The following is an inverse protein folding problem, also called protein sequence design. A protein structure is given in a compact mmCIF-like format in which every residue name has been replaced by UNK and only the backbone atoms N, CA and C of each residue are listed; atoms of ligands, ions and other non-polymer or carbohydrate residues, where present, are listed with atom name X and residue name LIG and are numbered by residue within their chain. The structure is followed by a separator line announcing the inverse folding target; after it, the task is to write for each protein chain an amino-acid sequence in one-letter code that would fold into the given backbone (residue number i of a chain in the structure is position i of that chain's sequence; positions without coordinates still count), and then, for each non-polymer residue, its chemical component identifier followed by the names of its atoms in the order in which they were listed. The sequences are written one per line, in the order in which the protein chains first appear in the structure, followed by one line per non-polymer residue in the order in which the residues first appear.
data_IF_831726993801
#
_entry.id   IF_831726993801
#
_cell.length_a   1.000
_cell.length_b   1.000
_cell.length_c   1.000
_cell.angle_alpha   90.00
_cell.angle_beta   90.00
_cell.angle_gamma   90.00
#
_symmetry.space_group_name_H-M   'P 1'
#
loop_
_entity.id
_entity.type
_entity.pdbx_description
1 polymer ?
#
# COMPACT_ATOMS: atom_id res chain seq x y z
N UNK A 1 8.99 -27.61 -29.82
CA UNK A 1 8.68 -28.91 -28.77
C UNK A 1 7.65 -28.64 -27.38
N UNK A 2 6.62 -29.29 -27.38
CA UNK A 2 5.61 -29.59 -26.71
C UNK A 2 4.84 -31.23 -26.52
N UNK A 3 5.31 -32.23 -26.74
CA UNK A 3 4.35 -32.98 -26.58
C UNK A 3 3.94 -33.43 -25.85
N UNK A 4 2.70 -32.63 -25.40
CA UNK A 4 1.77 -32.94 -24.27
C UNK A 4 1.28 -33.76 -24.64
N UNK A 5 1.65 -35.24 -23.94
CA UNK A 5 0.91 -36.90 -23.69
C UNK A 5 -0.50 -36.28 -23.26
N UNK A 6 -1.35 -36.17 -24.26
CA UNK A 6 -3.17 -36.24 -23.88
C UNK A 6 -2.85 -38.13 -23.97
N UNK A 7 -2.98 -38.33 -22.61
CA UNK A 7 -3.86 -39.94 -22.46
C UNK A 7 -5.18 -39.86 -22.89
N UNK A 8 -5.61 -40.58 -23.75
CA UNK A 8 -7.35 -40.31 -24.46
C UNK A 8 -7.95 -40.62 -23.36
N UNK A 9 -9.41 -40.31 -23.63
CA UNK A 9 -10.32 -40.52 -22.59
C UNK A 9 -10.52 -41.69 -22.21
N UNK A 10 -10.52 -42.75 -23.78
CA UNK A 10 -10.95 -44.00 -23.42
C UNK A 10 -9.69 -44.89 -23.17
N UNK A 11 -8.19 -44.52 -22.70
CA UNK A 11 -7.19 -45.33 -22.40
C UNK A 11 -7.87 -45.01 -20.93
N UNK A 12 -8.07 -43.46 -20.40
CA UNK A 12 -8.26 -43.62 -18.76
C UNK A 12 -9.36 -44.53 -17.97
N UNK A 13 -10.34 -44.71 -19.54
CA UNK A 13 -11.76 -45.47 -19.02
C UNK A 13 -11.60 -46.84 -18.86
N UNK A 14 -10.54 -47.56 -19.69
CA UNK A 14 -10.22 -48.97 -19.72
C UNK A 14 -9.32 -49.53 -18.78
N UNK A 15 -8.15 -48.16 -18.47
CA UNK A 15 -7.37 -48.29 -16.69
C UNK A 15 -8.18 -48.34 -15.67
N UNK A 16 -9.77 -47.97 -15.64
CA UNK A 16 -10.38 -47.34 -14.85
C UNK A 16 -10.74 -48.81 -14.63
N UNK A 17 -11.64 -49.41 -15.62
CA UNK A 17 -12.23 -50.86 -15.84
C UNK A 17 -11.16 -51.89 -15.11
N UNK A 18 -10.23 -52.03 -15.66
CA UNK A 18 -9.12 -53.02 -15.26
C UNK A 18 -8.78 -52.84 -13.85
N UNK A 19 -8.51 -51.59 -13.26
CA UNK A 19 -8.44 -51.73 -12.04
C UNK A 19 -9.44 -52.30 -11.27
N UNK A 20 -10.98 -51.61 -11.56
CA UNK A 20 -12.42 -52.40 -10.54
C UNK A 20 -12.18 -53.62 -10.87
N UNK A 21 -11.74 -54.37 -12.10
CA UNK A 21 -12.43 -55.98 -12.30
C UNK A 21 -11.00 -56.59 -11.30
N UNK A 22 -10.07 -56.25 -11.62
CA UNK A 22 -8.41 -57.08 -11.41
C UNK A 22 -8.36 -56.68 -9.38
N UNK A 23 -8.71 -55.20 -9.19
CA UNK A 23 -7.80 -54.95 -7.91
C UNK A 23 -9.13 -55.11 -6.79
N UNK A 24 -10.53 -54.92 -6.99
CA UNK A 24 -11.42 -54.62 -6.67
C UNK A 24 -12.49 -55.77 -6.89
N UNK A 25 -11.85 -56.63 -7.81
CA UNK A 25 -12.71 -57.82 -7.89
C UNK A 25 -14.48 -57.28 -8.18
N UNK A 26 -14.81 -56.23 -8.75
CA UNK A 26 -16.25 -56.04 -9.00
C UNK A 26 -16.52 -56.27 -10.56
N UNK A 27 -17.47 -57.15 -11.05
CA UNK A 27 -17.86 -57.10 -12.39
C UNK A 27 -18.65 -55.82 -12.64
N UNK A 28 -17.40 -55.36 -13.37
CA UNK A 28 -18.32 -54.17 -14.41
C UNK A 28 -17.74 -54.53 -15.99
N UNK A 29 -18.93 -54.28 -16.72
CA UNK A 29 -18.76 -54.14 -17.99
C UNK A 29 -18.59 -52.93 -18.56
N UNK A 30 -18.78 -52.02 -18.58
CA UNK A 30 -18.69 -50.59 -18.94
C UNK A 30 -18.09 -49.67 -17.73
N UNK A 31 -17.64 -48.60 -17.94
CA UNK A 31 -17.87 -47.30 -17.17
C UNK A 31 -17.71 -45.91 -18.25
N UNK A 32 -18.51 -45.56 -17.62
CA UNK A 32 -19.08 -43.68 -18.47
C UNK A 32 -18.16 -42.85 -17.43
N UNK A 33 -17.37 -41.72 -18.04
CA UNK A 33 -16.45 -40.56 -17.39
C UNK A 33 -17.78 -39.70 -17.01
N UNK A 34 -18.27 -39.43 -16.19
CA UNK A 34 -19.07 -38.34 -15.98
C UNK A 34 -18.20 -36.93 -16.15
N UNK A 35 -18.55 -36.06 -16.94
CA UNK A 35 -17.81 -34.66 -17.01
C UNK A 35 -18.57 -34.11 -15.76
N UNK A 36 -18.31 -33.70 -14.44
CA UNK A 36 -18.69 -33.05 -13.78
C UNK A 36 -18.51 -31.98 -14.43
N UNK A 37 -19.66 -31.18 -14.54
CA UNK A 37 -19.60 -29.65 -15.18
C UNK A 37 -19.85 -28.76 -13.61
N UNK A 38 -18.82 -29.19 -12.62
CA UNK A 38 -17.62 -28.22 -11.98
C UNK A 38 -17.62 -27.36 -12.56
N UNK A 39 -17.92 -26.15 -12.61
CA UNK A 39 -17.35 -24.37 -13.53
C UNK A 39 -15.85 -24.48 -13.11
N UNK A 40 -15.12 -24.99 -13.84
CA UNK A 40 -13.66 -24.62 -13.96
C UNK A 40 -13.90 -22.83 -13.38
N UNK A 41 -13.52 -22.67 -12.87
CA UNK A 41 -12.91 -21.08 -11.97
C UNK A 41 -11.48 -21.31 -12.50
N UNK A 42 -11.23 -21.20 -13.67
CA UNK A 42 -9.96 -20.49 -14.43
C UNK A 42 -9.55 -19.46 -13.94
N UNK A 43 -8.85 -19.49 -13.45
CA UNK A 43 -8.39 -18.58 -12.12
C UNK A 43 -7.20 -17.45 -13.05
N UNK A 44 -8.09 -16.73 -14.12
CA UNK A 44 -8.05 -15.64 -14.68
C UNK A 44 -7.98 -15.17 -13.34
N UNK A 45 -6.57 -14.60 -13.08
CA UNK A 45 -6.78 -13.30 -12.03
C UNK A 45 -7.25 -12.36 -12.38
N UNK A 46 -8.13 -12.09 -12.70
CA UNK A 46 -9.11 -10.62 -12.51
C UNK A 46 -8.19 -9.38 -12.21
N UNK A 47 -7.89 -9.02 -12.81
CA UNK A 47 -7.28 -7.12 -12.10
C UNK A 47 -8.59 -6.77 -12.28
N UNK A 48 -8.55 -5.96 -10.97
CA UNK A 48 -9.73 -5.34 -9.98
C UNK A 48 -9.49 -4.06 -11.26
N UNK A 49 -8.59 -3.99 -12.32
CA UNK A 49 -8.39 -2.61 -12.84
C UNK A 49 -9.70 -3.00 -14.42
N UNK A 50 -9.76 -4.17 -14.49
CA UNK A 50 -10.60 -4.69 -15.57
C UNK A 50 -12.20 -4.52 -15.03
N UNK A 51 -12.57 -4.74 -13.95
CA UNK A 51 -13.74 -4.76 -13.48
C UNK A 51 -14.54 -2.90 -13.52
N UNK A 52 -15.47 -3.35 -14.30
CA UNK A 52 -16.29 -2.03 -14.08
C UNK A 52 -17.11 -1.48 -12.66
N UNK A 53 -16.48 -0.49 -12.21
CA UNK A 53 -16.90 -0.15 -10.77
C UNK A 53 -18.13 -0.08 -10.21
N UNK A 54 -18.82 0.14 -11.45
CA UNK A 54 -21.00 0.05 -10.96
C UNK A 54 -21.01 -1.65 -10.27
N UNK A 55 -20.51 -2.52 -10.76
CA UNK A 55 -20.57 -3.90 -9.83
C UNK A 55 -20.36 -3.70 -8.48
N UNK A 56 -19.63 -2.98 -7.86
CA UNK A 56 -19.48 -3.26 -6.41
C UNK A 56 -20.35 -1.62 -6.15
N UNK A 57 -19.54 -0.75 -6.69
CA UNK A 57 -20.29 0.43 -6.02
C UNK A 57 -22.01 0.64 -5.90
N UNK A 58 -22.77 0.06 -6.93
CA UNK A 58 -24.37 -0.48 -6.58
C UNK A 58 -24.70 -0.85 -5.23
N UNK A 59 -23.77 -1.78 -5.06
CA UNK A 59 -23.83 -2.74 -3.63
C UNK A 59 -24.00 -1.45 -2.57
N UNK A 60 -24.73 -2.44 -1.55
CA UNK A 60 -25.46 -1.69 0.11
C UNK A 60 -24.25 -2.07 0.88
N UNK A 61 -23.37 -2.83 0.19
CA UNK A 61 -22.20 -3.41 1.59
C UNK A 61 -21.26 -2.44 1.45
N UNK A 62 -20.43 -1.69 2.84
CA UNK A 62 -18.91 -1.16 2.71
C UNK A 62 -18.19 -1.80 2.24
N UNK A 63 -18.33 -2.94 2.86
CA UNK A 63 -17.02 -3.77 2.01
C UNK A 63 -16.89 -3.86 0.80
N UNK A 64 -17.63 -3.98 0.11
CA UNK A 64 -17.77 -3.96 -1.71
C UNK A 64 -17.56 -2.44 -1.99
N UNK A 65 -18.24 -1.36 -1.00
CA UNK A 65 -18.34 -0.26 -1.85
C UNK A 65 -16.30 0.32 -1.66
N UNK A 66 -15.55 0.07 -0.84
CA UNK A 66 -14.34 0.50 -0.79
C UNK A 66 -13.76 0.04 -1.30
N UNK A 67 -13.97 -1.35 -2.08
CA UNK A 67 -13.39 -2.02 -3.12
C UNK A 67 -13.43 -1.21 -4.42
N UNK A 68 -14.25 -0.52 -4.65
CA UNK A 68 -14.81 0.23 -6.18
C UNK A 68 -13.00 1.51 -6.24
N UNK A 69 -12.57 1.48 -5.14
CA UNK A 69 -11.31 2.36 -5.73
C UNK A 69 -10.15 1.71 -6.51
N UNK A 70 -10.57 0.54 -6.55
CA UNK A 70 -9.79 -0.87 -7.06
C UNK A 70 -10.16 -0.93 -8.73
N UNK A 71 -11.30 -0.49 -9.02
CA UNK A 71 -12.23 -0.57 -10.23
C UNK A 71 -11.83 0.49 -10.99
N UNK A 72 -12.25 -0.15 -12.63
CA UNK A 72 -12.39 0.83 -13.61
C UNK A 72 -13.12 1.86 -13.76
N UNK A 73 -13.17 2.62 -13.42
CA UNK A 73 -13.54 4.00 -13.30
C UNK A 73 -14.68 4.75 -15.04
N UNK A 74 -14.12 3.78 -15.68
CA UNK A 74 -14.92 4.05 -16.74
C UNK A 74 -14.75 5.67 -17.50
N UNK A 75 -13.98 6.14 -17.28
CA UNK A 75 -13.30 7.59 -17.49
C UNK A 75 -14.20 8.73 -16.52
N UNK A 76 -14.56 8.60 -15.92
CA UNK A 76 -14.70 9.51 -14.89
C UNK A 76 -13.62 9.41 -13.90
N UNK A 77 -13.54 11.22 -13.32
CA UNK A 77 -12.87 11.70 -12.61
C UNK A 77 -12.36 11.19 -11.40
N UNK A 78 -10.73 10.39 -11.38
CA UNK A 78 -10.50 10.08 -10.25
C UNK A 78 -11.25 11.09 -8.91
N UNK A 79 -10.78 11.91 -8.73
CA UNK A 79 -10.92 12.88 -7.67
C UNK A 79 -12.33 12.95 -7.16
N UNK A 80 -13.47 12.87 -8.01
CA UNK A 80 -14.60 12.95 -8.03
C UNK A 80 -14.95 11.47 -7.69
N UNK A 81 -14.38 10.56 -8.26
CA UNK A 81 -14.67 9.31 -8.03
C UNK A 81 -14.77 9.09 -6.73
N UNK A 82 -13.38 9.32 -5.73
CA UNK A 82 -13.39 9.28 -4.59
C UNK A 82 -13.99 10.07 -3.54
N UNK A 83 -14.48 10.85 -4.19
CA UNK A 83 -15.41 12.11 -3.12
C UNK A 83 -16.81 11.67 -3.02
N UNK A 84 -17.19 10.62 -3.99
CA UNK A 84 -18.53 9.65 -4.24
C UNK A 84 -18.44 8.76 -3.47
N UNK A 85 -17.37 7.67 -3.38
CA UNK A 85 -17.19 6.42 -2.69
C UNK A 85 -17.19 7.12 -0.98
N UNK A 86 -16.44 8.20 -0.95
CA UNK A 86 -16.50 8.49 0.66
C UNK A 86 -17.67 9.24 1.32
N UNK A 87 -18.46 9.75 -0.12
CA UNK A 87 -19.82 10.53 0.84
C UNK A 87 -20.59 8.94 1.14
N UNK A 88 -20.71 7.88 0.23
CA UNK A 88 -21.15 7.02 0.34
C UNK A 88 -21.20 6.01 1.61
N UNK A 89 -19.90 6.11 1.38
CA UNK A 89 -19.22 4.72 2.65
C UNK A 89 -19.36 5.68 4.06
N UNK A 90 -19.77 6.75 4.08
CA UNK A 90 -19.50 7.95 5.14
C UNK A 90 -21.16 7.83 5.55
N UNK A 91 -21.95 7.73 4.96
CA UNK A 91 -23.36 7.49 4.87
C UNK A 91 -23.81 6.53 5.30
N UNK A 92 -23.05 5.28 5.22
CA UNK A 92 -23.27 4.11 5.55
C UNK A 92 -23.05 3.46 7.24
N UNK A 93 -22.03 4.42 7.21
CA UNK A 93 -20.86 3.73 8.63
C UNK A 93 -21.09 5.11 9.65
N UNK A 94 -22.34 5.65 9.50
CA UNK A 94 -22.43 7.24 10.17
C UNK A 94 -22.36 6.82 11.99
N UNK A 95 -22.90 5.66 12.39
CA UNK A 95 -23.70 5.35 13.46
C UNK A 95 -22.59 4.30 14.22
N UNK A 96 -21.47 4.34 13.44
CA UNK A 96 -20.57 3.29 14.11
C UNK A 96 -18.80 4.07 13.79
N UNK A 97 -18.94 4.91 14.53
CA UNK A 97 -17.05 5.44 14.47
C UNK A 97 -15.99 4.84 14.63
N UNK A 98 -16.01 3.48 15.04
CA UNK A 98 -15.25 2.07 15.15
C UNK A 98 -14.82 2.10 13.68
N UNK A 99 -16.04 1.64 13.50
CA UNK A 99 -15.59 0.89 11.88
C UNK A 99 -15.88 1.98 10.46
N UNK A 100 -16.45 3.36 10.85
CA UNK A 100 -15.79 4.10 9.92
C UNK A 100 -14.32 4.34 9.56
N UNK A 101 -13.35 4.48 10.79
CA UNK A 101 -12.45 5.03 10.72
C UNK A 101 -11.77 3.25 10.32
N UNK A 102 -12.13 2.46 10.42
CA UNK A 102 -11.50 1.36 9.98
C UNK A 102 -11.36 1.53 8.14
N UNK A 103 -12.74 1.81 7.94
CA UNK A 103 -12.83 1.80 5.84
C UNK A 103 -12.42 3.18 5.71
N UNK A 104 -12.14 4.20 6.28
CA UNK A 104 -11.74 5.55 5.66
C UNK A 104 -10.01 5.20 5.37
N UNK A 105 -9.62 4.16 6.73
CA UNK A 105 -8.05 4.01 6.63
C UNK A 105 -7.65 2.70 4.96
N UNK A 106 -8.91 1.81 4.94
CA UNK A 106 -8.60 0.98 3.92
C UNK A 106 -8.98 1.51 2.47
N UNK A 107 -9.91 2.50 2.46
CA UNK A 107 -9.79 3.64 1.56
C UNK A 107 -8.63 4.58 1.15
N UNK A 108 -7.77 4.67 2.48
CA UNK A 108 -6.76 6.00 2.36
C UNK A 108 -5.98 4.97 1.82
N UNK A 109 -5.64 3.52 2.29
CA UNK A 109 -4.51 2.77 1.98
C UNK A 109 -4.56 2.26 0.43
N UNK A 110 -6.07 1.86 -0.26
CA UNK A 110 -6.20 1.53 -1.42
C UNK A 110 -5.70 2.34 -2.59
N UNK A 111 -6.32 3.31 -2.29
CA UNK A 111 -6.40 4.47 -3.12
C UNK A 111 -4.39 5.33 -3.26
N UNK A 112 -3.97 4.43 -1.83
CA UNK A 112 -2.37 5.44 -2.29
C UNK A 112 -1.91 4.26 -3.10
N UNK A 113 -2.14 2.68 -3.33
CA UNK A 113 -1.89 1.56 -3.93
C UNK A 113 -1.82 1.34 -5.04
N UNK A 114 -3.10 2.73 -5.56
CA UNK A 114 -3.97 2.89 -7.23
C UNK A 114 -2.99 3.99 -7.54
N UNK A 115 -2.36 4.58 -7.04
CA UNK A 115 -1.50 6.04 -6.70
C UNK A 115 -2.39 7.05 -6.86
N UNK A 116 -3.44 6.69 -6.79
CA UNK A 116 -4.67 8.35 -7.06
C UNK A 116 -4.12 9.03 -6.06
N UNK A 117 -3.25 10.39 -6.86
CA UNK A 117 -3.10 11.03 -5.51
C UNK A 117 -3.98 12.54 -5.12
N UNK A 118 -4.84 12.15 -4.74
CA UNK A 118 -6.38 12.85 -4.73
C UNK A 118 -6.28 13.48 -3.10
N UNK A 119 -6.64 14.90 -3.11
CA UNK A 119 -7.04 15.73 -2.46
C UNK A 119 -8.33 15.59 -1.94
N UNK A 120 -8.22 14.69 -0.95
CA UNK A 120 -9.69 14.66 0.07
C UNK A 120 -10.32 15.28 1.25
N UNK A 121 -8.93 16.86 1.40
CA UNK A 121 -9.48 17.35 2.11
C UNK A 121 -10.85 18.04 2.47
N UNK A 122 -11.19 18.75 1.35
CA UNK A 122 -12.68 19.18 1.38
C UNK A 122 -13.51 18.49 1.91
N UNK A 123 -13.54 17.44 1.36
CA UNK A 123 -14.47 16.02 1.75
C UNK A 123 -14.36 15.46 2.80
N UNK A 124 -13.53 15.30 3.31
CA UNK A 124 -13.61 15.43 4.86
C UNK A 124 -14.15 16.89 5.68
N UNK A 125 -14.03 17.83 5.17
CA UNK A 125 -14.35 19.15 5.78
C UNK A 125 -16.02 18.88 5.82
N UNK A 126 -16.45 18.43 4.72
CA UNK A 126 -17.90 18.76 4.59
C UNK A 126 -18.50 17.74 5.17
N UNK A 127 -17.43 16.63 5.44
CA UNK A 127 -18.68 15.18 6.04
C UNK A 127 -17.63 15.54 7.37
N UNK A 128 -17.40 16.34 8.04
CA UNK A 128 -17.08 16.61 9.21
C UNK A 128 -16.52 15.33 10.00
N UNK A 129 -15.64 14.78 9.52
CA UNK A 129 -14.78 13.60 9.79
C UNK A 129 -13.69 14.32 10.11
N UNK A 130 -13.56 13.76 11.97
CA UNK A 130 -12.38 14.03 12.53
C UNK A 130 -11.41 13.70 12.35
N UNK A 131 -10.36 14.03 11.25
CA UNK A 131 -9.29 13.49 10.71
C UNK A 131 -8.09 13.52 11.85
N UNK A 132 -7.55 14.33 13.10
CA UNK A 132 -7.22 13.60 14.28
C UNK A 132 -7.10 12.42 14.90
N UNK A 133 -8.53 11.76 14.43
CA UNK A 133 -8.86 10.54 15.15
C UNK A 133 -8.07 9.82 14.00
N UNK A 134 -7.91 9.68 13.00
CA UNK A 134 -7.69 9.19 11.94
C UNK A 134 -6.02 8.24 11.94
N UNK A 135 -5.70 6.97 12.43
CA UNK A 135 -4.51 6.15 12.52
C UNK A 135 -3.39 6.70 11.28
N UNK A 136 -3.95 7.28 10.35
CA UNK A 136 -3.09 7.82 9.37
C UNK A 136 -2.50 8.84 9.68
N UNK A 137 -3.44 9.90 9.75
CA UNK A 137 -3.03 11.29 10.39
C UNK A 137 -1.92 11.47 11.71
N UNK A 138 -2.56 10.64 12.56
CA UNK A 138 -1.64 10.34 13.71
C UNK A 138 -0.16 10.35 13.59
N UNK A 139 0.22 8.97 12.73
CA UNK A 139 0.85 8.48 12.15
C UNK A 139 1.99 9.66 11.32
N UNK A 140 1.21 10.11 10.55
CA UNK A 140 2.06 11.38 9.99
C UNK A 140 2.04 12.65 10.94
N UNK A 141 1.67 13.04 11.16
CA UNK A 141 2.23 14.00 12.81
C UNK A 141 3.33 13.42 13.71
N UNK A 142 3.45 12.16 14.12
CA UNK A 142 4.09 11.42 15.22
C UNK A 142 5.95 11.62 14.17
N UNK A 143 5.86 11.09 12.78
CA UNK A 143 6.70 11.36 11.47
C UNK A 143 7.33 12.34 11.83
N UNK A 144 6.31 13.53 11.23
CA UNK A 144 6.60 14.71 11.24
C UNK A 144 7.32 15.51 12.41
N UNK A 145 6.74 15.25 13.46
CA UNK A 145 7.61 15.57 15.13
C UNK A 145 8.93 14.99 15.10
N UNK A 146 9.06 13.72 14.70
CA UNK A 146 10.38 12.98 14.92
C UNK A 146 11.23 13.73 14.14
N UNK A 147 11.42 13.56 12.75
CA UNK A 147 12.33 14.55 11.72
C UNK A 147 12.11 15.63 11.67
N UNK A 148 11.31 16.79 12.49
CA UNK A 148 11.54 18.41 12.93
C UNK A 148 12.61 18.13 13.92
N UNK A 149 12.32 17.00 15.33
CA UNK A 149 13.38 17.14 16.21
C UNK A 149 14.53 16.70 15.80
N UNK A 150 14.85 16.10 14.84
CA UNK A 150 16.20 15.41 13.96
C UNK A 150 16.52 16.23 13.56
N UNK A 151 15.99 17.12 12.49
CA UNK A 151 16.75 18.01 12.01
C UNK A 151 17.14 19.35 12.91
N UNK A 152 16.37 19.53 14.17
CA UNK A 152 16.36 20.66 14.84
C UNK A 152 17.45 20.24 15.63
N UNK A 153 17.69 19.26 16.27
CA UNK A 153 18.91 18.84 16.99
C UNK A 153 20.09 18.52 16.19
N UNK A 154 20.02 18.40 14.87
CA UNK A 154 21.60 18.57 13.72
C UNK A 154 22.09 19.64 13.38
N UNK A 155 20.96 20.65 13.45
CA UNK A 155 21.20 21.60 12.87
C UNK A 155 21.56 22.73 14.42
N UNK A 156 21.22 22.45 15.49
CA UNK A 156 21.95 23.01 16.59
C UNK A 156 22.98 22.00 16.97
N UNK A 157 23.60 20.85 16.82
CA UNK A 157 24.71 20.64 17.18
C UNK A 157 26.00 21.28 16.03
N UNK A 158 25.17 21.12 14.78
CA UNK A 158 26.35 21.77 13.93
C UNK A 158 26.48 23.09 13.98
N UNK A 159 25.94 23.93 14.44
CA UNK A 159 25.72 25.22 14.97
C UNK A 159 26.81 25.73 16.07
N UNK A 160 26.95 24.44 17.11
CA UNK A 160 27.64 24.83 18.29
C UNK A 160 28.91 24.22 17.38
N UNK A 161 28.99 23.37 16.93
CA UNK A 161 30.56 22.63 16.11
C UNK A 161 31.07 23.82 15.78
N UNK A 162 30.34 24.83 14.68
CA UNK A 162 31.00 25.99 14.03
C UNK A 162 31.59 27.23 15.15
N UNK A 163 30.51 27.08 16.29
CA UNK A 163 31.29 28.01 17.40
C UNK A 163 31.95 27.67 18.45
N UNK A 164 32.28 26.15 18.49
CA UNK A 164 33.44 25.84 18.83
C UNK A 164 34.72 25.67 18.20
N UNK A 165 34.78 25.48 16.87
CA UNK A 165 35.51 25.95 15.93
C UNK A 165 35.90 27.36 15.57
N UNK A 166 35.08 28.55 16.07
CA UNK A 166 35.59 29.84 16.01
C UNK A 166 36.09 29.88 17.35
N UNK A 167 36.03 29.53 18.03
CA UNK A 167 36.88 29.71 19.89
C UNK A 167 37.95 28.96 19.70
N UNK A 168 38.51 27.99 18.92
CA UNK A 168 39.36 26.96 19.09
C UNK A 168 40.19 27.78 18.08
N UNK A 169 40.11 28.59 16.69
CA UNK A 169 40.82 29.39 15.57
C UNK A 169 41.52 30.32 16.50
N UNK A 170 40.41 31.01 17.06
CA UNK A 170 40.99 32.64 18.05
C UNK A 170 41.77 31.93 19.11
N UNK A 171 41.85 30.85 19.36
CA UNK A 171 42.92 30.27 20.48
C UNK A 171 44.25 29.51 19.75
N UNK A 172 44.68 29.97 18.17
CA UNK A 172 45.70 29.77 17.39
C UNK A 172 45.29 27.54 17.19
N UNK A 173 44.35 26.75 17.70
CA UNK A 173 44.49 25.78 17.46
C UNK A 173 44.46 25.81 15.75
N UNK A 174 45.31 24.33 15.79
CA UNK A 174 45.39 23.95 14.08
C UNK A 174 44.46 23.42 14.03
N UNK A 175 44.27 23.19 12.00
CA UNK A 175 43.26 23.06 11.51
C UNK A 175 42.60 21.67 11.53
N UNK A 176 43.48 20.62 11.89
CA UNK A 176 43.78 19.14 12.19
C UNK A 176 42.82 18.68 13.42
N UNK A 177 43.12 19.33 14.62
CA UNK A 177 43.05 19.42 15.84
C UNK A 177 41.64 19.87 16.45
N UNK A 178 41.02 21.43 15.36
CA UNK A 178 39.93 21.74 15.55
C UNK A 178 38.82 20.36 14.96
N UNK A 179 39.16 19.69 13.43
CA UNK A 179 38.21 18.78 12.77
C UNK A 179 38.30 17.68 13.70
N UNK A 180 39.48 17.46 14.37
CA UNK A 180 39.29 16.21 15.54
C UNK A 180 38.37 16.40 17.16
N UNK A 181 38.09 17.81 17.38
CA UNK A 181 37.22 18.07 18.33
C UNK A 181 35.51 18.02 17.64
N UNK A 182 35.63 19.09 16.62
CA UNK A 182 34.60 19.53 16.38
C UNK A 182 33.62 18.71 15.09
N UNK A 183 34.46 17.81 14.90
CA UNK A 183 33.83 16.92 13.11
C UNK A 183 33.22 17.40 11.92
N UNK A 184 33.87 18.90 12.21
CA UNK A 184 33.59 19.83 10.90
C UNK A 184 34.61 19.47 9.70
N UNK A 185 33.93 19.33 8.63
CA UNK A 185 34.93 19.63 7.42
C UNK A 185 36.02 20.45 7.51
N UNK A 186 37.24 20.32 6.31
CA UNK A 186 37.92 20.89 6.53
C UNK A 186 37.68 22.20 5.60
N UNK A 187 37.19 21.92 4.93
CA UNK A 187 35.91 23.09 3.72
C UNK A 187 35.16 24.35 4.57
N UNK A 188 34.35 23.27 5.69
CA UNK A 188 33.96 24.35 6.84
C UNK A 188 34.58 25.27 7.66
N UNK A 189 36.21 24.54 7.75
CA UNK A 189 36.75 25.38 8.76
C UNK A 189 37.47 26.73 8.44
N UNK A 190 38.34 26.40 6.72
CA UNK A 190 38.73 27.28 5.92
C UNK A 190 37.34 28.11 5.68
N UNK A 191 36.49 27.77 5.63
CA UNK A 191 35.20 29.17 5.59
C UNK A 191 35.08 30.00 6.48
N UNK A 192 35.33 29.30 7.97
CA UNK A 192 35.30 30.33 8.82
C UNK A 192 36.51 30.69 9.26
N UNK A 193 37.42 30.30 8.70
CA UNK A 193 38.78 31.00 8.53
C UNK A 193 38.73 32.06 7.73
N UNK A 194 38.44 32.30 6.70
CA UNK A 194 38.22 33.55 5.65
C UNK A 194 37.40 33.87 5.96
N UNK A 195 36.73 34.25 6.85
CA UNK A 195 35.02 35.42 7.30
C UNK A 195 35.39 36.63 8.39
N UNK A 196 36.60 36.22 8.76
CA UNK A 196 37.66 37.29 9.41
C UNK A 196 38.50 38.21 9.31
N UNK A 197 38.73 38.44 8.27
CA UNK A 197 39.22 39.48 7.09
C UNK A 197 38.35 40.51 6.50
#
# INVERSE_FOLDING_TARGET
MAHKDIISKNILKRILLDIAVYLFKLDLVDAELLSTEEQRIEDRRSDMRDIDYHMLYDSDSPDALVLTILCDFRGHDPDEMVVHILQKLHAMTRHDEKRQREYLQILEILADNRHLNVNIQEAYDMLHIEIERLPSYQKGMEKGIEEGVERGMEIGEHKRSLEIARKLLAMNFGPEQIIAITRLSLTEIQQLATTEE
#
